data_IF_791812039402
#
_entry.id   IF_791812039402
#
_cell.length_a   1.000
_cell.length_b   1.000
_cell.length_c   1.000
_cell.angle_alpha   90.00
_cell.angle_beta   90.00
_cell.angle_gamma   90.00
#
_symmetry.space_group_name_H-M   'P 1'
#
loop_
_entity.id
_entity.type
_entity.pdbx_description
1 polymer ?
#
# COMPACT_ATOMS: atom_id res chain seq x y z
N UNK A 1 1.46 -12.92 10.06
CA UNK A 1 0.71 -13.33 8.41
C UNK A 1 -0.29 -13.97 8.40
N UNK A 2 -1.44 -13.50 8.49
CA UNK A 2 -2.68 -13.75 7.90
C UNK A 2 -2.60 -14.01 6.38
N UNK A 3 -2.65 -15.57 5.95
CA UNK A 3 -2.53 -15.81 4.56
C UNK A 3 -3.03 -15.46 3.85
N UNK A 4 -4.61 -15.27 3.71
CA UNK A 4 -5.82 -14.95 3.24
C UNK A 4 -5.56 -13.49 2.82
N UNK A 5 -5.48 -12.66 4.03
CA UNK A 5 -4.92 -11.33 3.84
C UNK A 5 -4.24 -10.73 3.31
N UNK A 6 -2.69 -11.92 3.29
CA UNK A 6 -1.87 -10.95 2.38
C UNK A 6 -1.96 -11.75 0.98
N UNK A 7 -2.71 -12.64 0.24
CA UNK A 7 -3.26 -12.50 -0.59
C UNK A 7 -4.04 -12.09 -1.20
N UNK A 8 -4.84 -11.01 -0.44
CA UNK A 8 -5.95 -10.02 -0.37
C UNK A 8 -5.39 -8.76 -0.64
N UNK A 9 -4.55 -8.60 -0.29
CA UNK A 9 -3.52 -7.27 -0.54
C UNK A 9 -2.66 -7.19 -1.40
N UNK A 10 -1.41 -8.81 -1.99
CA UNK A 10 -1.40 -8.67 -2.98
C UNK A 10 -1.87 -8.62 -3.93
N UNK A 11 -3.11 -9.13 -4.17
CA UNK A 11 -4.11 -8.83 -5.12
C UNK A 11 -4.78 -7.14 -5.24
N UNK A 12 -4.98 -6.38 -4.77
CA UNK A 12 -5.50 -5.19 -4.06
C UNK A 12 -4.34 -4.18 -5.00
N UNK A 13 -2.69 -4.74 -4.61
CA UNK A 13 -2.14 -4.03 -4.44
C UNK A 13 -1.41 -4.26 -6.30
N UNK A 14 -1.56 -5.25 -6.45
CA UNK A 14 -1.43 -5.49 -8.15
C UNK A 14 -2.46 -4.91 -9.21
N UNK A 15 -3.13 -4.95 -8.59
CA UNK A 15 -4.31 -3.99 -9.43
C UNK A 15 -4.22 -2.55 -9.34
N UNK A 16 -4.32 -1.76 -8.19
CA UNK A 16 -3.54 -0.58 -7.83
C UNK A 16 -2.53 -0.21 -9.23
N UNK A 17 -1.27 -0.87 -8.94
CA UNK A 17 -0.43 -0.53 -9.81
C UNK A 17 -0.69 -0.78 -10.90
N UNK A 18 -1.92 -1.81 -11.37
CA UNK A 18 -2.38 -2.06 -13.17
C UNK A 18 -2.81 -0.42 -13.54
N UNK A 19 -3.41 0.13 -12.73
CA UNK A 19 -3.96 1.08 -13.32
C UNK A 19 -3.26 2.37 -13.94
N UNK A 20 -3.64 2.84 -15.45
CA UNK A 20 -3.17 3.69 -15.95
C UNK A 20 -2.45 4.83 -15.45
N UNK A 21 -2.55 5.21 -14.30
CA UNK A 21 -2.02 6.60 -13.65
C UNK A 21 -1.02 6.27 -12.67
N UNK A 22 -0.46 4.89 -12.24
CA UNK A 22 0.33 4.06 -11.66
C UNK A 22 1.26 3.71 -12.55
N UNK A 23 1.25 2.14 -13.15
CA UNK A 23 2.75 1.44 -13.51
C UNK A 23 1.33 1.32 -15.20
N UNK A 24 0.31 1.51 -15.45
CA UNK A 24 -0.63 0.91 -16.24
C UNK A 24 -0.22 -0.68 -16.89
N UNK A 25 -0.14 -1.43 -16.05
CA UNK A 25 0.17 -2.72 -16.15
C UNK A 25 0.44 -3.49 -14.74
N UNK A 26 0.43 -4.24 -14.99
CA UNK A 26 0.98 -5.84 -14.13
C UNK A 26 2.48 -5.08 -13.65
N UNK A 27 3.03 -5.48 -12.54
CA UNK A 27 4.74 -5.09 -12.18
C UNK A 27 4.92 -7.00 -12.76
N UNK A 28 6.11 -6.19 -13.03
CA UNK A 28 7.08 -7.32 -13.29
C UNK A 28 7.31 -8.51 -12.17
N UNK A 29 7.22 -7.90 -11.53
CA UNK A 29 7.95 -8.91 -9.67
C UNK A 29 7.09 -8.33 -8.73
N UNK A 30 6.89 -8.80 -7.72
CA UNK A 30 6.32 -8.38 -6.38
C UNK A 30 6.29 -9.34 -5.16
N UNK A 31 6.65 -9.07 -3.90
CA UNK A 31 7.41 -9.70 -3.01
C UNK A 31 6.73 -9.00 -1.66
N UNK A 32 5.88 -9.76 -1.25
CA UNK A 32 5.93 -9.28 0.46
C UNK A 32 7.36 -9.02 1.21
N UNK A 33 7.34 -7.75 2.04
CA UNK A 33 8.74 -7.49 2.42
C UNK A 33 8.56 -7.26 3.95
N UNK A 34 6.98 -7.31 4.61
CA UNK A 34 7.23 -7.01 5.72
C UNK A 34 5.78 -7.00 6.22
N UNK A 35 5.08 -7.30 7.92
CA UNK A 35 4.16 -6.85 8.02
C UNK A 35 4.31 -5.59 8.53
N UNK A 36 2.81 -4.78 9.43
CA UNK A 36 3.11 -3.94 10.73
C UNK A 36 1.72 -3.45 11.22
N UNK A 37 1.16 -3.56 12.47
CA UNK A 37 0.35 -2.31 12.72
C UNK A 37 0.04 -1.39 13.00
N UNK A 38 -0.94 -0.55 12.58
CA UNK A 38 -1.15 1.64 13.07
C UNK A 38 -2.40 1.20 13.02
N UNK A 39 -2.50 2.21 13.86
CA UNK A 39 -3.77 2.77 14.03
C UNK A 39 -5.07 1.52 14.53
N UNK A 40 -4.87 0.74 15.14
CA UNK A 40 -5.68 -0.84 15.20
C UNK A 40 -6.05 -1.21 13.77
N UNK A 41 -5.16 -1.25 12.97
CA UNK A 41 -5.57 -2.09 11.83
C UNK A 41 -4.04 -2.43 11.13
N UNK A 42 -4.07 -3.52 10.50
CA UNK A 42 -3.25 -4.46 9.95
C UNK A 42 -2.48 -4.26 8.40
N UNK A 43 -1.78 -3.86 8.15
CA UNK A 43 -0.83 -3.97 6.82
C UNK A 43 0.35 -4.37 6.23
N UNK A 44 0.58 -4.68 5.46
CA UNK A 44 1.71 -4.99 4.27
C UNK A 44 2.49 -4.44 3.61
N UNK A 45 3.65 -4.50 3.77
CA UNK A 45 5.03 -3.64 2.92
C UNK A 45 5.11 -4.59 2.06
N UNK A 46 4.79 -4.15 0.20
CA UNK A 46 5.17 -4.90 -0.66
C UNK A 46 6.52 -3.99 -1.15
N UNK A 47 7.51 -5.25 -1.66
CA UNK A 47 8.38 -4.31 -2.66
C UNK A 47 8.15 -5.01 -3.75
N UNK A 48 8.25 -4.19 -5.26
CA UNK A 48 8.17 -4.67 -6.81
C UNK A 48 9.00 -3.97 -7.84
N UNK A 49 8.97 -4.61 -8.56
CA UNK A 49 9.80 -4.07 -9.99
C UNK A 49 8.80 -3.76 -10.98
N UNK A 50 8.73 -2.51 -11.78
CA UNK A 50 8.26 -2.16 -12.92
C UNK A 50 8.77 -3.16 -14.28
N UNK A 51 9.82 -3.49 -14.22
CA UNK A 51 10.65 -4.15 -15.12
C UNK A 51 11.80 -5.10 -14.74
N UNK A 52 12.09 -5.80 -15.64
CA UNK A 52 12.97 -7.01 -15.27
C UNK A 52 14.34 -6.34 -15.03
N UNK A 53 14.61 -5.36 -15.09
CA UNK A 53 16.53 -4.78 -14.92
C UNK A 53 15.97 -3.37 -13.72
N UNK A 54 14.65 -3.32 -14.00
CA UNK A 54 14.68 -2.24 -12.84
C UNK A 54 15.01 -2.35 -11.22
N UNK A 55 14.48 -1.45 -10.38
CA UNK A 55 14.99 -1.12 -9.22
C UNK A 55 13.62 -1.78 -8.30
N UNK A 56 13.69 -1.93 -6.99
CA UNK A 56 12.91 -2.21 -5.93
C UNK A 56 12.06 -0.74 -5.95
N UNK A 57 11.06 -0.92 -5.76
CA UNK A 57 10.16 0.00 -5.37
C UNK A 57 9.40 -0.56 -4.02
N UNK A 58 8.59 0.21 -3.16
CA UNK A 58 8.02 0.50 -2.07
C UNK A 58 6.20 0.33 -2.55
N UNK A 59 5.57 -0.49 -1.89
CA UNK A 59 4.31 0.52 -1.62
C UNK A 59 3.58 -0.70 -0.61
N UNK A 60 2.50 0.16 0.11
CA UNK A 60 1.85 -0.45 0.91
C UNK A 60 0.40 -0.93 0.81
N UNK A 61 -0.08 -1.82 1.04
CA UNK A 61 -1.26 -2.03 1.56
C UNK A 61 -2.07 -2.88 2.58
N UNK A 62 -2.96 -1.45 3.31
CA UNK A 62 -3.30 -2.29 4.29
C UNK A 62 -4.90 -2.06 4.87
N UNK A 63 -5.09 -1.64 6.23
CA UNK A 63 -6.23 -1.12 6.51
C UNK A 63 -6.92 -2.30 6.74
N UNK A 64 -6.67 -2.94 6.88
CA UNK A 64 -7.89 -4.88 8.22
C UNK A 64 -7.74 -4.58 8.96
N UNK A 65 -9.10 -4.36 9.17
CA UNK A 65 -9.72 -4.78 10.36
C UNK A 65 -9.21 -6.78 11.02
N UNK A 66 -8.77 -7.05 11.95
CA UNK A 66 -9.04 -8.50 12.95
C UNK A 66 -8.52 -9.16 11.51
N UNK A 67 -9.61 -10.69 11.02
CA UNK A 67 -9.33 -11.29 10.22
C UNK A 67 -10.09 -10.63 8.24
N UNK A 68 -10.36 -9.32 8.58
CA UNK A 68 -11.26 -9.15 7.47
C UNK A 68 -10.62 -9.08 5.87
N UNK A 69 -10.90 -9.69 5.05
CA UNK A 69 -9.98 -9.44 3.59
C UNK A 69 -10.09 -8.47 2.72
N UNK A 70 -11.25 -7.52 2.93
CA UNK A 70 -11.18 -5.97 2.39
C UNK A 70 -10.22 -5.01 3.10
N UNK A 71 -9.53 -4.89 2.08
CA UNK A 71 -9.25 -3.39 2.96
C UNK A 71 -9.42 -2.37 3.03
N UNK A 72 -9.23 -1.55 4.25
CA UNK A 72 -10.20 -0.27 3.79
C UNK A 72 -9.29 0.75 2.42
N UNK A 73 -8.95 0.13 1.78
CA UNK A 73 -8.48 1.45 0.60
C UNK A 73 -7.46 2.31 1.14
N UNK A 74 -6.48 1.37 1.77
CA UNK A 74 -4.99 1.94 2.15
C UNK A 74 -3.90 1.44 1.44
N UNK A 75 -4.05 1.14 0.06
CA UNK A 75 -3.53 0.85 -1.25
C UNK A 75 -2.63 2.26 -1.75
N UNK A 76 -1.40 2.06 -2.09
CA UNK A 76 -0.58 3.41 -2.44
C UNK A 76 0.64 2.88 -2.63
N UNK A 77 1.84 3.69 -3.51
CA UNK A 77 3.20 3.50 -3.70
C UNK A 77 3.41 5.20 -4.19
N UNK A 78 4.50 5.54 -3.57
CA UNK A 78 5.05 6.73 -4.24
C UNK A 78 6.34 6.71 -5.43
N UNK A 79 5.85 5.49 -5.80
CA UNK A 79 7.33 4.70 -7.07
C UNK A 79 8.81 5.01 -6.02
N UNK A 80 8.95 5.30 -4.81
CA UNK A 80 10.17 5.06 -4.18
C UNK A 80 10.95 3.62 -4.17
N UNK A 81 12.44 3.71 -3.85
CA UNK A 81 12.90 2.83 -4.00
C UNK A 81 12.72 2.23 -2.27
N UNK A 82 12.85 0.50 -2.90
CA UNK A 82 12.50 0.03 -1.49
C UNK A 82 14.00 -0.06 -0.83
N UNK A 83 13.74 -0.03 0.27
CA UNK A 83 14.80 -0.15 1.29
C UNK A 83 14.26 -0.35 2.88
N UNK A 84 15.15 -1.65 2.79
CA UNK A 84 14.67 -2.52 3.86
C UNK A 84 14.85 -1.77 5.46
N UNK A 85 15.59 -0.59 5.52
CA UNK A 85 15.47 -0.45 7.00
C UNK A 85 14.76 0.86 7.43
N UNK A 86 14.25 1.02 5.85
CA UNK A 86 13.31 2.35 6.28
C UNK A 86 11.84 1.83 5.91
N UNK A 87 11.58 0.73 4.85
CA UNK A 87 10.28 0.57 4.21
C UNK A 87 9.04 0.63 5.41
N UNK A 88 9.48 0.24 6.88
CA UNK A 88 8.08 0.00 7.26
C UNK A 88 7.46 1.69 7.60
N UNK A 89 8.81 2.71 7.67
CA UNK A 89 7.97 4.38 8.53
C UNK A 89 7.78 5.43 7.20
N UNK A 90 8.52 4.86 6.08
CA UNK A 90 8.01 4.80 4.67
C UNK A 90 6.59 4.84 4.50
N UNK A 91 6.53 3.16 4.78
CA UNK A 91 4.77 2.82 4.50
C UNK A 91 3.90 3.44 6.16
N UNK A 92 4.17 3.62 6.45
CA UNK A 92 3.64 4.51 7.80
C UNK A 92 3.40 6.12 7.59
N UNK A 93 4.16 6.69 6.67
CA UNK A 93 4.23 7.82 6.31
C UNK A 93 2.96 8.63 5.03
N UNK A 94 3.53 7.38 4.33
CA UNK A 94 2.33 7.19 2.64
C UNK A 94 0.67 7.34 3.48
N UNK A 95 0.55 5.98 4.37
CA UNK A 95 -0.96 5.98 5.17
C UNK A 95 -1.25 7.32 5.90
N UNK A 96 -0.11 7.93 6.54
CA UNK A 96 -0.40 8.94 7.34
C UNK A 96 -0.90 10.13 6.49
N UNK A 97 -0.18 10.32 5.17
CA UNK A 97 -0.74 11.14 3.91
C UNK A 97 -2.25 11.08 3.46
N UNK A 98 -2.47 9.61 3.14
CA UNK A 98 -3.66 8.97 2.56
C UNK A 98 -4.85 9.35 3.70
N UNK A 99 -4.34 9.29 5.13
CA UNK A 99 -5.70 9.68 6.00
C UNK A 99 -6.13 10.97 6.23
N UNK A 100 -4.58 12.29 5.85
CA UNK A 100 -4.50 13.19 6.33
C UNK A 100 -5.32 13.97 4.58
N UNK A 101 -4.96 13.63 3.99
CA UNK A 101 -5.71 14.09 2.80
C UNK A 101 -7.69 14.03 2.83
N UNK A 102 -7.88 12.26 2.95
CA UNK A 102 -9.49 12.17 3.39
C UNK A 102 -9.79 13.46 4.49
N UNK A 103 -9.56 12.97 5.86
CA UNK A 103 -9.72 14.47 6.96
C UNK A 103 -9.99 15.69 6.47
N UNK A 104 -8.87 16.40 5.00
CA UNK A 104 -9.33 17.40 4.84
C UNK A 104 -9.97 17.70 3.69
N UNK A 105 -10.50 16.68 2.67
CA UNK A 105 -11.56 16.66 1.79
C UNK A 105 -12.80 16.33 2.57
N UNK A 106 -13.09 15.65 3.83
CA UNK A 106 -13.72 15.57 4.95
C UNK A 106 -14.65 17.73 5.21
N UNK A 107 -13.44 17.80 5.97
CA UNK A 107 -13.72 19.64 6.43
C UNK A 107 -14.12 20.36 5.52
N UNK A 108 -13.58 19.99 3.78
CA UNK A 108 -13.97 20.96 2.67
C UNK A 108 -15.25 20.68 2.37
N UNK A 109 -15.93 19.38 2.58
CA UNK A 109 -17.32 19.03 2.34
C UNK A 109 -18.49 19.46 3.34
N UNK A 110 -17.82 19.50 4.78
CA UNK A 110 -18.98 20.20 5.70
C UNK A 110 -19.01 21.33 6.37
N UNK A 111 -17.92 21.79 5.15
CA UNK A 111 -18.21 24.05 5.54
C UNK A 111 -18.78 24.27 3.87
N UNK A 112 -19.52 23.33 3.01
CA UNK A 112 -20.38 23.64 2.08
C UNK A 112 -21.86 23.83 2.81
#
# INVERSE_FOLDING_TARGET
MNKEQLYAAQTAMIEWLSDSHELGKKPFKIECAGEFDFNEMHYYIFKFKASLLGKWLVGVCGGFEDDDLEPCGHIFSNMQEYNETTAKNECITMVENIMAYWKEQAAKYNNQ
#
